data_IF_821692712240
#
_entry.id   IF_821692712240
#
_cell.length_a   1.000
_cell.length_b   1.000
_cell.length_c   1.000
_cell.angle_alpha   90.00
_cell.angle_beta   90.00
_cell.angle_gamma   90.00
#
_symmetry.space_group_name_H-M   'P 1'
#
loop_
_entity.id
_entity.type
_entity.pdbx_description
1 polymer ?
#
# COMPACT_ATOMS: atom_id res chain seq x y z
N UNK A 1 15.52 -9.63 -5.95
CA UNK A 1 14.97 -9.10 -7.07
C UNK A 1 14.08 -11.00 -7.74
N UNK A 2 13.87 -10.44 -9.05
CA UNK A 2 12.73 -11.32 -9.84
C UNK A 2 13.89 -12.19 -10.36
N UNK A 3 13.76 -13.36 -10.50
CA UNK A 3 14.73 -14.52 -10.85
C UNK A 3 15.29 -14.68 -12.35
N UNK A 4 14.57 -14.18 -13.57
CA UNK A 4 14.51 -14.07 -14.36
C UNK A 4 13.82 -12.79 -15.70
N UNK A 5 13.89 -12.36 -16.55
CA UNK A 5 13.62 -11.80 -17.24
C UNK A 5 12.68 -12.20 -17.30
N UNK A 6 12.02 -13.19 -17.75
CA UNK A 6 10.29 -13.22 -17.89
C UNK A 6 9.42 -12.79 -16.92
N UNK A 7 9.89 -13.27 -15.48
CA UNK A 7 9.26 -13.14 -14.41
C UNK A 7 8.96 -11.69 -14.31
N UNK A 8 10.01 -10.74 -14.08
CA UNK A 8 9.83 -9.46 -14.35
C UNK A 8 9.06 -8.38 -15.32
N UNK A 9 9.29 -9.09 -16.35
CA UNK A 9 7.58 -8.70 -17.60
C UNK A 9 6.33 -9.24 -16.78
N UNK A 10 6.30 -10.34 -16.38
CA UNK A 10 4.99 -10.47 -16.26
C UNK A 10 4.53 -10.11 -14.60
N UNK A 11 5.54 -9.80 -13.84
CA UNK A 11 5.00 -8.86 -12.46
C UNK A 11 5.09 -7.20 -13.33
N UNK A 12 5.70 -6.76 -13.91
CA UNK A 12 5.81 -5.60 -14.56
C UNK A 12 3.94 -5.34 -15.26
N UNK A 13 3.03 -6.67 -15.87
CA UNK A 13 2.25 -6.67 -16.48
C UNK A 13 1.29 -6.17 -15.52
N UNK A 14 1.51 -7.48 -14.76
CA UNK A 14 0.53 -7.77 -13.76
C UNK A 14 0.37 -6.56 -12.50
N UNK A 15 1.14 -5.87 -12.50
CA UNK A 15 1.63 -4.68 -11.67
C UNK A 15 0.68 -3.46 -12.34
N UNK A 16 0.75 -3.02 -13.54
CA UNK A 16 0.52 -2.08 -14.51
C UNK A 16 -1.19 -2.34 -14.51
N UNK A 17 -1.40 -3.39 -14.62
CA UNK A 17 -2.78 -3.78 -14.80
C UNK A 17 -3.54 -3.98 -13.37
N UNK A 18 -3.03 -4.01 -12.55
CA UNK A 18 -3.48 -3.73 -10.75
C UNK A 18 -3.60 -2.11 -10.36
N UNK A 19 -2.24 -1.64 -11.16
CA UNK A 19 -2.40 -0.20 -11.05
C UNK A 19 -3.80 0.75 -12.03
N UNK A 20 -4.09 0.31 -13.04
CA UNK A 20 -5.23 0.60 -13.62
C UNK A 20 -6.41 0.09 -13.14
N UNK A 21 -6.75 -1.23 -12.72
CA UNK A 21 -7.71 -1.33 -11.97
C UNK A 21 -8.19 -0.80 -10.44
N UNK A 22 -7.04 -0.57 -9.76
CA UNK A 22 -7.57 0.16 -8.39
C UNK A 22 -7.72 1.48 -8.80
N UNK A 23 -7.14 2.28 -10.13
CA UNK A 23 -7.46 3.40 -10.38
C UNK A 23 -8.75 3.78 -11.04
N UNK A 24 -9.24 3.17 -11.97
CA UNK A 24 -10.91 2.90 -12.52
C UNK A 24 -11.39 2.25 -11.69
N UNK A 25 -11.60 1.28 -10.61
CA UNK A 25 -12.11 0.66 -9.25
C UNK A 25 -12.80 2.20 -8.64
N UNK A 26 -11.60 2.57 -8.02
CA UNK A 26 -12.21 3.82 -7.17
C UNK A 26 -12.87 3.77 -6.23
N UNK A 27 -13.12 2.37 -5.43
CA UNK A 27 -14.31 2.50 -4.56
C UNK A 27 -13.99 3.35 -3.38
N UNK A 28 -12.65 3.85 -2.91
CA UNK A 28 -12.19 4.30 -2.19
C UNK A 28 -10.92 5.22 -2.15
N UNK A 29 -11.08 6.37 -1.39
CA UNK A 29 -9.49 7.37 -1.36
C UNK A 29 -7.89 6.11 -1.38
N UNK A 30 -8.37 5.36 -0.44
CA UNK A 30 -7.01 4.20 -0.54
C UNK A 30 -7.03 3.34 -2.12
N UNK A 31 -7.84 3.54 -3.23
CA UNK A 31 -7.55 2.59 -3.88
C UNK A 31 -6.51 3.17 -5.33
N UNK A 32 -6.64 4.50 -4.70
CA UNK A 32 -5.74 5.71 -6.17
C UNK A 32 -4.60 5.43 -5.02
N UNK A 33 -4.28 5.58 -3.66
CA UNK A 33 -3.58 5.85 -2.95
C UNK A 33 -2.47 4.22 -3.18
N UNK A 34 -3.13 2.90 -3.19
CA UNK A 34 -2.37 1.80 -3.79
C UNK A 34 -1.61 1.62 -5.28
N UNK A 35 -2.92 2.70 -6.08
CA UNK A 35 -2.58 2.79 -7.51
C UNK A 35 -0.72 3.57 -7.63
N UNK A 36 -0.99 4.48 -6.61
CA UNK A 36 0.63 5.30 -6.35
C UNK A 36 1.24 4.56 -5.74
N UNK A 37 1.01 3.45 -4.73
CA UNK A 37 2.49 2.79 -4.49
C UNK A 37 2.76 1.80 -5.06
N UNK A 38 1.84 1.08 -5.81
CA UNK A 38 2.22 -0.05 -6.87
C UNK A 38 2.63 0.53 -8.30
N UNK A 39 2.43 2.11 -8.20
CA UNK A 39 3.74 3.00 -9.39
C UNK A 39 5.36 2.59 -9.16
N UNK A 40 5.75 2.80 -8.10
CA UNK A 40 6.77 2.31 -7.88
C UNK A 40 7.10 1.30 -8.03
N UNK A 41 6.20 0.26 -7.06
CA UNK A 41 6.54 -1.28 -7.47
C UNK A 41 7.37 -1.54 -9.25
N UNK A 42 5.91 -1.49 -9.75
CA UNK A 42 6.06 -1.20 -10.99
C UNK A 42 7.32 -0.46 -11.96
N UNK A 43 7.91 0.58 -11.43
CA UNK A 43 8.70 1.32 -11.55
C UNK A 43 10.10 0.15 -11.61
N UNK A 44 10.64 -0.37 -10.64
CA UNK A 44 11.33 -1.20 -10.08
C UNK A 44 11.78 -2.70 -11.12
N UNK A 45 10.24 -3.20 -10.96
CA UNK A 45 10.24 -4.49 -11.63
C UNK A 45 10.51 -4.36 -13.77
N UNK A 46 9.28 -2.70 -13.55
CA UNK A 46 10.05 -2.63 -14.96
C UNK A 46 11.50 -2.22 -15.96
N UNK A 47 12.42 -1.49 -14.15
CA UNK A 47 13.92 -1.42 -14.42
C UNK A 47 14.50 -2.59 -14.53
N UNK A 48 14.39 -3.96 -14.06
CA UNK A 48 14.51 -4.96 -13.79
C UNK A 48 14.41 -5.57 -15.47
N UNK A 49 13.79 -5.60 -16.10
CA UNK A 49 13.74 -5.69 -17.58
C UNK A 49 14.86 -5.11 -18.14
N UNK A 50 15.11 -3.78 -17.69
CA UNK A 50 16.23 -3.02 -18.66
C UNK A 50 17.67 -4.26 -17.71
N UNK A 51 17.41 -3.56 -16.70
CA UNK A 51 19.01 -4.21 -16.08
C UNK A 51 18.99 -6.22 -16.45
N UNK A 52 18.27 -7.18 -16.81
CA UNK A 52 18.73 -7.97 -17.35
C UNK A 52 18.94 -7.93 -19.22
N UNK A 53 18.35 -6.90 -19.82
CA UNK A 53 18.71 -6.98 -20.83
C UNK A 53 20.25 -6.34 -21.10
N UNK A 54 20.96 -5.78 -19.92
CA UNK A 54 22.05 -4.89 -19.52
C UNK A 54 23.28 -5.76 -18.78
N UNK A 55 22.73 -6.47 -18.36
CA UNK A 55 23.84 -6.81 -17.32
C UNK A 55 24.15 -8.09 -18.24
N UNK A 56 26.00 -7.61 -17.63
CA UNK A 56 26.66 -8.56 -18.92
C UNK A 56 26.87 -10.11 -18.00
N UNK A 57 27.17 -11.02 -18.90
CA UNK A 57 27.21 -12.03 -18.69
C UNK A 57 28.18 -12.79 -17.88
N UNK A 58 27.77 -13.48 -16.53
CA UNK A 58 29.06 -13.92 -15.42
C UNK A 58 30.32 -14.13 -15.62
N UNK A 59 31.18 -13.19 -15.37
CA UNK A 59 33.03 -13.33 -15.81
C UNK A 59 33.68 -12.70 -16.50
N UNK A 60 32.87 -11.76 -17.32
CA UNK A 60 33.69 -10.70 -18.26
C UNK A 60 33.90 -9.21 -17.31
N UNK A 61 33.83 -9.21 -16.05
CA UNK A 61 34.01 -7.88 -15.58
C UNK A 61 35.18 -7.61 -15.48
N UNK A 62 36.13 -6.94 -16.78
CA UNK A 62 37.24 -6.39 -16.59
C UNK A 62 37.10 -4.95 -15.93
N UNK A 63 35.92 -4.74 -14.77
CA UNK A 63 35.73 -3.31 -14.22
C UNK A 63 35.19 -2.31 -14.76
N UNK A 64 34.43 -2.57 -16.18
CA UNK A 64 33.36 -1.56 -16.95
C UNK A 64 32.13 -1.85 -17.09
N UNK A 65 31.22 -1.64 -16.11
CA UNK A 65 29.88 -1.83 -16.01
C UNK A 65 29.20 -0.97 -17.13
N UNK A 66 28.17 -1.81 -18.14
CA UNK A 66 27.63 -0.89 -19.69
C UNK A 66 27.14 0.51 -18.65
N UNK A 67 27.22 1.97 -19.31
CA UNK A 67 26.53 2.88 -18.75
C UNK A 67 25.20 2.37 -18.55
N UNK A 68 24.36 1.60 -19.73
CA UNK A 68 23.18 1.56 -19.05
C UNK A 68 22.47 0.87 -18.19
N UNK A 69 23.51 -0.42 -17.73
CA UNK A 69 23.22 -1.10 -16.29
C UNK A 69 23.34 -0.16 -15.32
N UNK A 70 24.07 0.81 -15.35
CA UNK A 70 24.72 2.02 -14.05
C UNK A 70 23.59 2.61 -14.48
N UNK A 71 22.77 2.88 -14.99
CA UNK A 71 21.65 3.92 -15.56
C UNK A 71 20.57 3.77 -14.89
N UNK A 72 20.11 2.30 -15.13
CA UNK A 72 19.09 1.40 -15.04
C UNK A 72 19.03 1.10 -13.20
N UNK A 73 20.31 0.51 -12.65
CA UNK A 73 21.06 0.21 -11.04
C UNK A 73 20.57 1.30 -10.34
N UNK A 74 20.87 2.92 -10.96
CA UNK A 74 20.65 3.70 -10.57
C UNK A 74 18.99 4.37 -10.32
N UNK A 75 18.53 3.98 -11.41
CA UNK A 75 17.21 4.77 -11.17
C UNK A 75 16.09 3.64 -10.56
N UNK A 76 16.61 2.25 -10.16
CA UNK A 76 16.10 0.98 -9.79
C UNK A 76 16.48 1.18 -7.96
N UNK A 77 17.59 1.79 -7.34
CA UNK A 77 17.72 2.11 -6.04
C UNK A 77 17.26 3.41 -6.09
N UNK A 78 17.08 4.36 -6.42
CA UNK A 78 16.37 6.22 -6.47
C UNK A 78 14.98 5.53 -6.03
N UNK A 79 13.99 4.58 -6.79
CA UNK A 79 12.77 4.17 -6.65
C UNK A 79 12.32 3.59 -6.17
N UNK A 80 13.24 2.64 -5.27
CA UNK A 80 13.00 1.70 -3.85
C UNK A 80 13.40 2.75 -2.90
N UNK A 81 14.21 3.58 -3.17
CA UNK A 81 14.45 5.19 -2.11
C UNK A 81 13.09 5.39 -2.10
N UNK A 82 12.38 6.09 -3.05
CA UNK A 82 10.90 6.20 -2.85
C UNK A 82 9.50 6.33 -2.60
N UNK A 83 10.15 4.62 -2.05
CA UNK A 83 8.62 4.09 -1.40
C UNK A 83 8.32 4.01 0.07
N UNK A 84 9.13 4.27 0.75
CA UNK A 84 8.99 4.50 2.20
C UNK A 84 8.36 5.98 2.14
N UNK A 85 8.54 6.81 1.69
CA UNK A 85 7.75 8.13 0.91
C UNK A 85 6.57 8.08 0.77
N UNK A 86 6.31 7.23 -0.61
CA UNK A 86 5.09 6.80 -0.52
C UNK A 86 4.08 5.89 0.26
N UNK A 87 4.75 5.22 0.75
CA UNK A 87 3.63 4.57 2.08
C UNK A 87 3.34 5.90 3.11
N UNK A 88 4.22 6.49 3.80
CA UNK A 88 4.12 7.57 4.40
C UNK A 88 3.13 8.23 3.89
N UNK A 89 3.46 8.88 2.60
CA UNK A 89 2.06 9.88 2.09
C UNK A 89 0.88 9.09 1.68
N UNK A 90 0.68 7.96 1.75
CA UNK A 90 -0.33 7.28 1.84
C UNK A 90 -1.18 7.82 3.07
N UNK A 91 -0.32 7.02 4.00
CA UNK A 91 -0.63 7.31 5.22
C UNK A 91 -1.29 8.25 6.09
N UNK A 92 -0.65 9.33 5.58
CA UNK A 92 -1.07 11.17 5.48
C UNK A 92 -1.93 11.54 4.95
N UNK A 93 -2.05 10.62 4.16
CA UNK A 93 -3.70 11.42 3.14
C UNK A 93 -5.20 10.18 3.53
N UNK A 94 -4.88 9.09 4.09
CA UNK A 94 -5.79 8.57 4.65
C UNK A 94 -6.15 8.92 6.12
N UNK A 95 -5.36 9.80 6.47
CA UNK A 95 -5.49 10.27 8.45
C UNK A 95 -6.28 11.42 7.62
N UNK A 96 -6.33 12.18 7.02
CA UNK A 96 -6.79 13.54 6.69
C UNK A 96 -8.53 13.64 7.04
N UNK A 97 -8.95 13.25 7.87
CA UNK A 97 -10.55 13.58 8.23
C UNK A 97 -10.24 14.71 9.70
N UNK A 98 -10.39 15.77 9.02
CA UNK A 98 -10.23 17.11 9.70
C UNK A 98 -10.45 16.99 10.88
N UNK A 99 -10.39 16.17 12.01
CA UNK A 99 -10.39 16.85 12.99
C UNK A 99 -9.36 16.84 14.32
N UNK A 100 -8.27 16.47 13.71
CA UNK A 100 -7.16 15.98 14.48
C UNK A 100 -5.73 16.87 13.55
N UNK A 101 -5.27 18.56 13.98
CA UNK A 101 -4.42 18.80 13.37
C UNK A 101 -3.13 18.14 14.10
N UNK A 102 -3.20 17.93 14.89
CA UNK A 102 -1.92 17.51 16.23
C UNK A 102 -1.41 16.71 15.22
N UNK A 103 -1.95 15.28 15.10
CA UNK A 103 -1.94 14.01 14.27
C UNK A 103 -1.24 14.43 12.59
N UNK A 104 -1.99 15.42 12.02
CA UNK A 104 -1.33 15.48 10.86
C UNK A 104 0.11 16.28 10.65
N UNK A 105 0.07 17.21 11.67
CA UNK A 105 1.44 18.03 11.83
C UNK A 105 2.95 16.80 12.72
N UNK A 106 2.39 16.00 13.66
CA UNK A 106 3.22 14.70 13.90
C UNK A 106 3.48 13.70 12.65
N UNK A 107 2.51 13.58 11.35
CA UNK A 107 2.52 12.68 10.36
C UNK A 107 3.45 13.18 9.39
N UNK A 108 3.58 14.73 9.24
CA UNK A 108 4.06 15.11 8.27
C UNK A 108 5.56 15.32 8.88
N UNK A 109 5.91 15.73 9.85
CA UNK A 109 7.24 15.59 10.68
C UNK A 109 8.29 14.22 10.45
N UNK A 110 7.61 13.65 10.92
CA UNK A 110 8.19 11.73 10.96
C UNK A 110 8.61 11.75 9.27
N UNK A 111 7.28 11.82 8.34
CA UNK A 111 7.52 11.85 7.10
C UNK A 111 8.85 12.42 6.56
N UNK A 112 9.03 14.00 6.99
CA UNK A 112 10.01 14.81 6.83
C UNK A 112 11.23 14.67 7.63
N UNK A 113 11.23 13.94 8.58
CA UNK A 113 12.32 13.11 9.70
C UNK A 113 12.96 12.26 8.92
N UNK A 114 12.15 11.30 8.61
CA UNK A 114 12.64 9.93 7.59
C UNK A 114 12.94 10.11 6.33
N UNK A 115 12.48 11.07 5.85
CA UNK A 115 13.14 11.78 4.46
C UNK A 115 14.55 12.07 4.26
N UNK A 116 14.88 13.07 5.57
CA UNK A 116 15.83 13.81 6.41
C UNK A 116 16.95 12.77 6.07
N UNK A 117 16.10 11.57 7.08
CA UNK A 117 17.26 10.12 7.17
C UNK A 117 17.88 9.55 6.29
N UNK A 118 16.98 9.72 5.29
CA UNK A 118 17.12 8.77 4.19
C UNK A 118 17.93 9.61 2.77
N UNK A 119 17.90 10.83 2.79
CA UNK A 119 18.74 12.13 2.37
C UNK A 119 19.95 11.89 2.94
N UNK A 120 20.34 11.80 4.11
CA UNK A 120 21.62 11.85 4.84
C UNK A 120 22.35 10.40 3.68
N UNK A 121 21.07 9.37 4.46
CA UNK A 121 22.03 8.00 3.80
C UNK A 121 22.15 7.79 2.28
N UNK A 122 21.25 8.21 1.42
CA UNK A 122 21.17 8.49 0.38
C UNK A 122 23.07 9.39 0.02
N UNK A 123 23.33 9.93 0.21
CA UNK A 123 24.17 11.50 0.49
C UNK A 123 25.46 10.18 0.91
N UNK A 124 25.45 10.17 2.00
CA UNK A 124 26.62 8.98 2.36
C UNK A 124 26.98 7.74 1.62
N UNK A 125 25.75 7.33 1.14
CA UNK A 125 26.07 5.66 0.14
C UNK A 125 26.68 6.56 -1.43
N UNK A 126 26.28 7.88 -1.75
CA UNK A 126 26.82 7.90 -3.07
C UNK A 126 28.12 8.91 -2.74
N UNK A 127 28.28 9.26 -2.02
CA UNK A 127 29.63 10.13 -1.63
C UNK A 127 30.63 8.66 -1.40
N UNK A 128 30.64 7.95 -1.38
CA UNK A 128 31.68 6.97 -1.40
C UNK A 128 31.97 6.36 -2.43
N UNK A 129 30.36 6.02 -3.15
CA UNK A 129 30.55 5.45 -4.02
C UNK A 129 30.84 5.93 -5.91
N UNK A 130 31.55 7.21 -5.62
CA UNK A 130 32.04 8.17 -6.75
C UNK A 130 32.58 7.43 -7.62
N UNK A 131 33.62 6.13 -7.47
CA UNK A 131 34.09 5.18 -8.25
C UNK A 131 33.65 4.05 -8.68
N UNK A 132 33.20 3.67 -9.45
CA UNK A 132 32.95 2.66 -11.03
C UNK A 132 32.34 1.41 -10.18
N UNK A 133 31.87 1.15 -9.21
CA UNK A 133 31.13 -0.21 -8.98
C UNK A 133 29.26 -0.18 -8.63
N UNK A 134 28.47 0.71 -9.23
CA UNK A 134 26.70 0.86 -9.14
C UNK A 134 26.73 -0.13 -10.13
N UNK A 135 27.16 -1.52 -10.47
CA UNK A 135 26.61 -2.60 -11.12
C UNK A 135 25.52 -3.44 -11.17
N UNK A 136 24.78 -4.07 -11.24
CA UNK A 136 23.84 -5.01 -11.27
C UNK A 136 24.32 -5.93 -11.81
N UNK A 137 24.71 -6.98 -11.21
CA UNK A 137 25.48 -8.60 -11.96
C UNK A 137 24.42 -9.94 -11.37
N UNK A 138 24.86 -11.15 -12.56
CA UNK A 138 23.86 -11.87 -12.09
C UNK A 138 25.30 -13.10 -11.21
N UNK A 139 24.95 -13.58 -10.39
CA UNK A 139 25.85 -14.10 -9.70
C UNK A 139 25.47 -16.14 -9.78
N UNK A 140 26.32 -16.58 -10.64
CA UNK A 140 26.46 -18.32 -10.41
C UNK A 140 25.31 -18.99 -10.75
N UNK A 141 25.07 -19.65 -10.42
CA UNK A 141 24.02 -21.18 -10.77
C UNK A 141 22.98 -20.67 -10.60
N UNK A 142 22.53 -19.68 -9.31
CA UNK A 142 21.13 -19.47 -9.10
C UNK A 142 20.53 -18.07 -10.19
N UNK A 143 20.99 -17.90 -11.23
CA UNK A 143 20.36 -16.87 -12.23
C UNK A 143 19.39 -15.71 -11.65
N UNK A 144 20.02 -15.26 -10.64
CA UNK A 144 19.42 -14.03 -9.91
C UNK A 144 20.07 -12.65 -9.91
N UNK A 145 19.05 -11.81 -10.66
CA UNK A 145 19.45 -10.31 -10.19
C UNK A 145 20.70 -9.76 -9.08
N UNK A 146 21.20 -9.78 -8.95
CA UNK A 146 21.93 -8.72 -7.70
C UNK A 146 22.42 -7.43 -7.76
N UNK A 147 21.59 -6.93 -7.53
CA UNK A 147 22.01 -5.24 -6.92
C UNK A 147 23.43 -5.13 -6.13
N UNK A 148 24.46 -4.90 -7.08
CA UNK A 148 25.62 -4.81 -5.86
C UNK A 148 25.66 -2.99 -5.88
N UNK A 149 25.24 -2.88 -4.50
CA UNK A 149 25.83 -1.50 -3.83
C UNK A 149 27.00 -1.50 -3.06
N UNK A 150 28.03 -1.11 -4.31
CA UNK A 150 29.52 -1.23 -3.14
C UNK A 150 29.36 -0.54 -1.55
N UNK A 151 29.05 -1.15 -1.05
CA UNK A 151 28.69 -0.48 0.49
C UNK A 151 30.22 -1.19 1.62
N UNK A 152 30.79 -0.57 2.27
CA UNK A 152 31.73 -0.91 3.28
C UNK A 152 31.28 -1.82 4.04
N UNK A 153 31.41 -3.13 3.87
CA UNK A 153 31.24 -4.31 4.57
C UNK A 153 30.89 -3.94 6.29
N UNK A 154 31.54 -2.75 7.09
CA UNK A 154 31.15 -2.42 7.94
C UNK A 154 30.40 -1.97 8.74
N UNK A 155 28.98 -1.60 8.08
CA UNK A 155 27.81 -0.95 8.34
C UNK A 155 26.82 -2.03 9.29
N UNK A 156 27.27 -2.17 11.00
CA UNK A 156 25.96 -2.98 11.26
C UNK A 156 24.56 -3.20 11.62
N UNK A 157 24.29 -2.74 10.11
CA UNK A 157 22.40 -2.71 10.25
C UNK A 157 22.94 -3.52 8.55
N UNK A 158 22.14 -4.48 8.30
CA UNK A 158 22.41 -5.20 7.36
C UNK A 158 21.20 -4.19 6.19
N UNK A 159 21.72 -3.96 5.01
CA UNK A 159 21.54 -2.50 3.97
C UNK A 159 20.11 -3.03 3.21
N UNK A 160 19.97 -4.39 3.21
CA UNK A 160 19.01 -4.62 3.10
C UNK A 160 17.40 -4.68 3.79
N UNK A 161 17.74 -4.09 5.15
CA UNK A 161 16.69 -4.28 5.83
C UNK A 161 16.24 -2.43 6.65
N UNK A 162 17.19 -2.15 6.49
CA UNK A 162 17.22 -0.24 6.66
C UNK A 162 16.04 0.43 6.93
N UNK A 163 15.39 0.35 5.00
CA UNK A 163 14.40 0.67 4.50
C UNK A 163 13.17 0.06 4.84
N UNK A 164 13.11 -1.29 5.13
CA UNK A 164 12.35 -2.24 5.62
C UNK A 164 11.45 -1.46 7.51
N UNK A 165 13.02 -1.15 8.37
CA UNK A 165 12.71 -0.82 9.36
C UNK A 165 12.08 1.02 9.59
N UNK A 166 12.27 1.52 8.35
CA UNK A 166 12.09 2.93 8.04
C UNK A 166 10.93 3.32 7.52
N UNK A 167 10.68 2.17 7.14
CA UNK A 167 9.19 2.00 6.57
C UNK A 167 7.99 1.67 7.28
N UNK A 168 8.48 0.28 8.70
CA UNK A 168 7.13 0.36 9.69
C UNK A 168 7.34 1.45 10.58
N UNK A 169 8.26 2.28 11.00
CA UNK A 169 8.39 3.64 11.64
C UNK A 169 7.22 4.38 11.46
N UNK A 170 6.14 5.35 10.27
CA UNK A 170 5.35 5.61 9.93
C UNK A 170 4.33 4.75 10.52
N UNK A 171 3.68 3.84 9.94
CA UNK A 171 2.76 2.78 10.73
C UNK A 171 2.40 2.60 12.57
N UNK A 172 3.55 2.63 13.01
CA UNK A 172 3.27 2.35 14.71
C UNK A 172 2.82 3.69 14.71
N UNK A 173 2.42 4.97 14.28
CA UNK A 173 2.15 6.29 14.43
C UNK A 173 0.66 6.41 13.60
N UNK A 174 0.47 5.88 12.92
CA UNK A 174 -0.90 5.57 11.89
C UNK A 174 -1.60 4.86 13.18
N UNK A 175 -3.10 5.19 13.36
CA UNK A 175 -4.52 4.74 13.27
C UNK A 175 -4.88 4.44 12.18
N UNK A 176 -5.67 3.68 11.18
CA UNK A 176 -5.43 2.31 11.94
C UNK A 176 -5.09 1.30 11.80
N UNK A 177 -4.17 0.46 13.16
CA UNK A 177 -2.98 -0.60 13.18
C UNK A 177 -3.39 -1.81 12.29
N UNK A 178 -4.96 -1.79 11.92
CA UNK A 178 -5.44 -2.67 10.61
C UNK A 178 -4.55 -2.26 9.46
N UNK A 179 -4.15 -0.78 9.27
CA UNK A 179 -3.35 -0.95 7.72
C UNK A 179 -1.74 -1.51 8.02
N UNK A 180 -1.64 -1.32 9.00
CA UNK A 180 0.18 -1.90 9.58
C UNK A 180 -0.22 -3.28 9.66
N UNK A 181 -0.96 -4.39 10.40
CA UNK A 181 -1.67 -5.47 10.34
C UNK A 181 -1.62 -6.09 8.78
N UNK A 182 -2.03 -5.14 8.00
CA UNK A 182 -2.50 -5.46 6.27
C UNK A 182 -1.40 -5.68 5.54
N UNK A 183 -0.56 -4.87 5.45
CA UNK A 183 0.41 -4.53 5.54
C UNK A 183 2.12 -5.62 5.51
N UNK A 184 2.39 -5.56 7.17
CA UNK A 184 2.91 -6.06 8.04
C UNK A 184 2.95 -8.22 7.72
N UNK A 185 1.71 -8.07 8.05
CA UNK A 185 1.30 -9.51 7.61
C UNK A 185 1.26 -10.48 6.77
N UNK A 186 0.84 -10.15 5.47
CA UNK A 186 1.67 -10.97 4.40
C UNK A 186 3.09 -10.84 4.36
N UNK A 187 3.72 -9.14 4.35
CA UNK A 187 5.40 -9.09 4.58
C UNK A 187 6.09 -10.55 5.23
N UNK A 188 5.90 -10.16 6.69
CA UNK A 188 6.47 -10.94 7.70
C UNK A 188 5.62 -12.63 7.41
N UNK A 189 5.30 -13.07 6.79
CA UNK A 189 4.63 -14.28 6.78
C UNK A 189 5.43 -14.59 5.66
N UNK A 190 5.63 -14.41 4.46
CA UNK A 190 6.66 -14.54 3.36
C UNK A 190 7.89 -14.50 3.42
N UNK A 191 8.37 -13.67 4.16
CA UNK A 191 9.56 -13.72 4.70
C UNK A 191 10.06 -14.69 5.80
N UNK A 192 9.05 -15.01 6.48
CA UNK A 192 9.27 -16.02 7.17
C UNK A 192 9.06 -17.48 6.73
N UNK A 193 8.24 -17.46 5.58
CA UNK A 193 8.00 -19.03 4.93
C UNK A 193 9.53 -18.66 4.06
N UNK A 194 9.99 -17.61 3.48
CA UNK A 194 11.38 -17.44 2.69
C UNK A 194 12.49 -18.46 3.72
N UNK A 195 12.26 -17.85 4.90
CA UNK A 195 13.33 -18.12 6.05
C UNK A 195 13.41 -19.87 6.15
N UNK A 196 12.34 -20.42 6.36
CA UNK A 196 12.20 -21.37 6.60
C UNK A 196 12.45 -22.49 5.36
N UNK A 197 11.58 -22.10 3.93
CA UNK A 197 11.40 -23.15 2.99
C UNK A 197 12.68 -23.63 2.05
N UNK A 198 13.33 -21.64 1.61
CA UNK A 198 14.44 -21.67 0.94
C UNK A 198 15.61 -21.71 0.87
N UNK A 199 16.85 -21.79 0.33
CA UNK A 199 17.96 -21.91 0.63
C UNK A 199 18.36 -20.15 0.72
N UNK A 200 19.38 -19.44 1.35
CA UNK A 200 19.91 -18.36 1.39
C UNK A 200 20.25 -17.96 -0.11
N UNK A 201 20.46 -18.65 -1.07
CA UNK A 201 20.78 -18.36 -2.36
C UNK A 201 19.53 -17.83 -2.89
N UNK A 202 18.03 -17.64 -2.27
CA UNK A 202 16.67 -17.35 -2.76
C UNK A 202 16.11 -16.21 -2.07
N UNK A 203 16.85 -15.57 -0.70
CA UNK A 203 16.49 -14.68 -0.06
C UNK A 203 16.34 -13.30 -1.17
N UNK A 204 16.99 -12.75 -2.01
CA UNK A 204 16.73 -11.98 -3.05
C UNK A 204 15.37 -11.59 -3.61
N UNK A 205 14.48 -12.67 -4.09
CA UNK A 205 13.68 -13.00 -4.87
C UNK A 205 12.28 -12.90 -3.48
N UNK A 206 12.64 -13.19 -2.44
CA UNK A 206 11.59 -12.92 -1.50
C UNK A 206 10.61 -11.34 -1.91
N UNK A 207 11.65 -10.77 -2.12
CA UNK A 207 11.26 -9.34 -2.58
C UNK A 207 9.52 -9.67 -3.64
N UNK A 208 9.65 -10.15 -4.43
CA UNK A 208 9.09 -10.70 -5.50
C UNK A 208 7.78 -11.11 -5.26
N UNK A 209 7.84 -12.14 -4.09
CA UNK A 209 6.62 -12.91 -3.38
C UNK A 209 6.12 -12.07 -2.59
N UNK A 210 6.79 -11.03 -1.55
CA UNK A 210 6.19 -10.11 -1.35
C UNK A 210 5.23 -9.30 -1.73
N UNK A 211 5.72 -8.38 -3.23
CA UNK A 211 4.92 -7.87 -3.79
C UNK A 211 3.93 -8.28 -4.54
N UNK A 212 4.10 -9.71 -4.66
CA UNK A 212 2.86 -10.74 -5.55
C UNK A 212 1.55 -10.75 -3.87
N UNK A 213 1.85 -11.17 -2.55
CA UNK A 213 1.34 -11.03 -1.82
C UNK A 213 0.17 -9.82 -1.47
N UNK A 214 0.99 -8.56 -1.40
CA UNK A 214 0.58 -7.38 -1.44
C UNK A 214 -0.19 -6.87 -2.08
N UNK A 215 -0.03 -7.54 -3.15
CA UNK A 215 -0.85 -7.21 -4.64
C UNK A 215 -2.71 -7.71 -4.73
N UNK A 216 -2.05 -9.24 -4.28
CA UNK A 216 -3.25 -9.99 -3.93
C UNK A 216 -4.08 -9.03 -2.91
N UNK A 217 -3.34 -8.87 -1.55
CA UNK A 217 -4.12 -8.30 -0.25
C UNK A 217 -4.59 -6.85 -0.74
N UNK A 218 -4.29 -5.94 -1.25
CA UNK A 218 -4.89 -4.59 -1.68
C UNK A 218 -5.89 -4.75 -3.27
N UNK A 219 -5.83 -5.69 -3.80
CA UNK A 219 -6.72 -6.30 -4.72
C UNK A 219 -7.99 -6.68 -3.83
N UNK A 220 -8.03 -7.57 -2.58
CA UNK A 220 -8.79 -7.60 -2.09
C UNK A 220 -9.52 -7.22 -0.96
N UNK A 221 -8.44 -6.26 -0.59
CA UNK A 221 -8.86 -5.57 0.82
C UNK A 221 -10.25 -4.69 1.36
N UNK A 222 -11.16 -4.27 -0.14
CA UNK A 222 -12.58 -3.74 0.48
C UNK A 222 -13.12 -4.68 0.21
N UNK A 223 -13.17 -6.33 0.52
CA UNK A 223 -13.94 -7.46 0.87
C UNK A 223 -13.58 -7.64 2.12
N UNK A 224 -12.07 -7.80 2.67
CA UNK A 224 -12.03 -8.16 3.83
C UNK A 224 -11.92 -6.97 4.87
N UNK A 225 -12.08 -5.78 4.82
CA UNK A 225 -12.24 -4.46 5.79
C UNK A 225 -13.22 -3.29 5.72
N UNK A 226 -14.32 -3.28 4.85
CA UNK A 226 -15.09 -2.60 4.83
C UNK A 226 -16.85 -2.66 4.72
N UNK A 227 -16.95 -4.15 5.04
CA UNK A 227 -18.20 -4.43 5.02
C UNK A 227 -19.32 -3.62 5.72
N UNK A 228 -18.85 -3.31 7.24
CA UNK A 228 -19.65 -2.42 7.94
C UNK A 228 -19.97 -1.04 7.93
N UNK A 229 -18.82 -0.49 7.42
CA UNK A 229 -19.26 1.02 7.57
C UNK A 229 -19.55 0.83 6.09
N UNK A 230 -19.90 0.38 5.03
CA UNK A 230 -20.53 0.37 3.76
C UNK A 230 -22.22 -0.04 4.29
N UNK A 231 -22.43 -0.48 4.97
CA UNK A 231 -23.93 -0.69 5.64
C UNK A 231 -23.84 0.81 6.25
N UNK A 232 -23.52 1.09 6.85
CA UNK A 232 -24.24 2.39 7.73
C UNK A 232 -23.62 3.91 6.47
N UNK A 233 -23.33 3.93 5.27
CA UNK A 233 -23.42 5.05 4.50
C UNK A 233 -24.05 4.88 3.44
N UNK A 234 -24.69 3.49 3.03
CA UNK A 234 -25.89 3.40 2.12
C UNK A 234 -26.98 3.50 2.78
N UNK A 235 -27.12 3.24 4.43
CA UNK A 235 -28.38 3.62 4.68
C UNK A 235 -28.33 5.14 4.84
N UNK A 236 -27.11 5.70 5.37
CA UNK A 236 -27.27 7.08 5.67
C UNK A 236 -27.61 8.00 4.31
N UNK A 237 -27.24 7.60 3.05
CA UNK A 237 -27.32 8.01 1.80
C UNK A 237 -29.04 8.06 1.19
N UNK A 238 -29.55 7.11 1.32
CA UNK A 238 -31.11 6.53 1.37
C UNK A 238 -31.92 7.48 2.33
N UNK A 239 -31.46 7.40 3.53
CA UNK A 239 -32.32 8.25 4.60
C UNK A 239 -32.35 9.29 4.25
N UNK A 240 -31.12 10.38 3.71
CA UNK A 240 -31.17 11.50 3.33
C UNK A 240 -31.63 11.91 2.05
N UNK A 241 -32.24 11.20 0.95
CA UNK A 241 -32.95 11.41 0.02
C UNK A 241 -34.21 11.18 0.36
N UNK A 242 -34.67 9.87 1.49
CA UNK A 242 -35.95 9.87 1.96
C UNK A 242 -36.39 10.93 2.55
N UNK A 243 -35.88 11.18 3.69
CA UNK A 243 -36.36 12.38 4.32
C UNK A 243 -36.09 14.17 3.67
N UNK A 244 -35.29 13.98 2.85
CA UNK A 244 -35.56 15.21 2.24
C UNK A 244 -36.56 15.35 0.81
N UNK A 245 -37.12 13.87 0.64
CA UNK A 245 -38.45 13.95 0.04
C UNK A 245 -39.59 15.16 1.00
N UNK A 246 -39.50 16.15 1.47
CA UNK A 246 -41.06 16.57 2.78
C UNK A 246 -42.31 16.74 1.63
N UNK A 247 -43.25 16.24 2.46
CA UNK A 247 -44.55 16.10 2.24
C UNK A 247 -45.67 17.29 2.14
N UNK A 248 -44.74 18.45 1.46
CA UNK A 248 -45.28 19.37 0.85
C UNK A 248 -46.24 18.99 -1.02
N UNK A 249 -46.01 18.09 -1.36
CA UNK A 249 -46.56 17.75 -2.79
C UNK A 249 -47.24 16.65 -2.43
N UNK A 250 -48.25 16.26 -1.49
CA UNK A 250 -49.21 15.81 -1.27
C UNK A 250 -50.07 16.34 -0.95
N UNK A 251 -50.29 17.65 -0.90
CA UNK A 251 -51.27 18.74 -0.78
C UNK A 251 -52.38 18.78 -1.56
N UNK A 252 -52.71 17.96 -3.12
CA UNK A 252 -53.59 17.80 -3.89
C UNK A 252 -54.54 16.84 -4.66
N UNK A 253 -55.33 16.73 -4.49
CA UNK A 253 -56.01 15.36 -4.87
C UNK A 253 -56.25 14.03 -3.87
N UNK A 254 -56.96 14.41 -3.02
CA UNK A 254 -58.15 13.45 -2.58
C UNK A 254 -58.95 14.18 -2.02
N UNK A 255 -60.11 14.74 -2.03
CA UNK A 255 -61.53 15.43 -2.48
C UNK A 255 -62.39 14.00 -3.12
N UNK A 256 -61.88 13.02 -3.18
CA UNK A 256 -62.95 11.96 -3.66
C UNK A 256 -62.31 10.70 -3.11
N UNK A 257 -62.98 10.63 -2.17
CA UNK A 257 -63.40 9.19 -1.34
C UNK A 257 -64.24 9.61 -0.05
N UNK A 258 -65.38 10.00 -0.60
CA UNK A 258 -66.58 9.66 0.59
C UNK A 258 -67.62 8.72 0.29
N UNK A 259 -67.88 7.76 0.62
CA UNK A 259 -68.34 6.34 0.26
C UNK A 259 -67.35 5.52 0.11
N UNK A 260 -67.17 4.74 1.24
CA UNK A 260 -67.94 3.28 1.45
C UNK A 260 -67.36 2.54 2.53
N UNK A 261 -68.26 2.70 3.75
CA UNK A 261 -68.02 1.38 4.92
C UNK A 261 -67.08 1.49 5.69
N UNK A 262 -66.99 1.55 6.68
CA UNK A 262 -68.03 0.38 7.83
C UNK A 262 -67.21 -1.02 7.69
N UNK A 263 -66.09 -1.22 8.46
CA UNK A 263 -66.41 -2.16 9.54
C UNK A 263 -65.19 -2.23 10.10
N UNK A 264 -64.98 -2.44 11.53
CA UNK A 264 -64.27 -3.28 12.59
C UNK A 264 -62.85 -3.81 11.98
N UNK A 265 -61.74 -3.31 12.96
CA UNK A 265 -61.06 -4.73 14.02
C UNK A 265 -60.44 -3.80 14.76
N UNK A 266 -60.58 -3.83 16.01
CA UNK A 266 -59.20 -3.30 16.93
C UNK A 266 -58.37 -4.59 16.99
N UNK A 267 -57.44 -3.84 17.43
CA UNK A 267 -56.07 -4.11 18.25
C UNK A 267 -54.53 -3.26 18.33
N UNK A 268 -54.45 -2.54 19.29
CA UNK A 268 -53.96 -3.36 20.97
C UNK A 268 -52.73 -3.22 20.93
N UNK A 269 -52.31 -2.03 21.62
CA UNK A 269 -50.96 -1.83 22.88
C UNK A 269 -49.79 -2.66 22.79
N UNK A 270 -49.05 -1.66 22.25
CA UNK A 270 -47.87 -1.55 22.90
C UNK A 270 -46.74 -0.63 23.43
N UNK A 271 -47.11 0.35 24.35
CA UNK A 271 -46.23 1.73 24.37
C UNK A 271 -45.41 1.45 25.41
N UNK A 272 -43.82 1.06 25.15
CA UNK A 272 -42.60 0.93 25.66
C UNK A 272 -41.98 2.33 26.45
N UNK A 273 -42.55 2.79 27.00
CA UNK A 273 -41.21 3.88 27.73
C UNK A 273 -40.06 2.97 28.41
N UNK A 274 -38.82 3.27 28.62
CA UNK A 274 -37.90 2.97 29.40
C UNK A 274 -37.41 4.20 29.33
N UNK A 275 -37.60 4.43 30.79
CA UNK A 275 -36.72 5.15 31.59
C UNK A 275 -35.84 4.06 32.33
N UNK A 276 -34.43 4.44 32.71
CA UNK A 276 -33.84 3.87 34.00
C UNK A 276 -32.74 4.83 34.45
N UNK A 277 -32.97 5.20 35.22
CA UNK A 277 -32.01 6.46 36.54
C UNK A 277 -30.90 4.95 37.15
N UNK A 278 -30.39 5.08 36.99
CA UNK A 278 -29.03 4.83 38.41
C UNK A 278 -28.04 5.25 38.42
N UNK A 279 -28.21 6.45 39.41
CA UNK A 279 -26.94 6.57 40.45
C UNK A 279 -26.38 5.38 41.02
N UNK A 280 -25.22 5.64 41.20
CA UNK A 280 -24.99 4.44 42.61
C UNK A 280 -23.40 5.42 42.78
N UNK A 281 -23.59 5.53 44.11
CA UNK A 281 -22.48 5.93 45.42
C UNK A 281 -20.57 6.02 44.27
#
# INVERSE_FOLDING_TARGET
>A
MCWNLEVSIIFSILELSTIIFLWYRNYSVRDRCYALFFLLVFFIEFSEIFLWITVPESGEFEGKCPSANVFFTSMTYFVAWMQPLGINLYCLFSTIKKQDKSKFYMSVSLASFDYLLHIISYFMEWGEVGSQKNCSVTYGKTDNLHWEWQYNREWYFPNTYNYFVLSIIPFMFYRPWRALINFMFPYMTTLLITFLVFEDSVFPSTWCWTALMILIFFVLDPWTVERDSFKSCFVRKNKKNIESKTPNDLSVSQSEQENLNDDQIDDEIDSRSYDDNEESD
#
